data_IF_735081934803
#
_entry.id   IF_735081934803
#
_cell.length_a   1.000
_cell.length_b   1.000
_cell.length_c   1.000
_cell.angle_alpha   90.00
_cell.angle_beta   90.00
_cell.angle_gamma   90.00
#
_symmetry.space_group_name_H-M   'P 1'
#
loop_
_entity.id
_entity.type
_entity.pdbx_description
1 polymer ?
#
# COMPACT_ATOMS: atom_id res chain seq x y z
N UNK A 1 64.72 36.06 43.02
CA UNK A 1 63.90 34.75 43.29
C UNK A 1 62.70 34.53 42.58
N UNK A 2 62.90 33.97 41.23
CA UNK A 2 61.53 34.02 40.27
C UNK A 2 60.73 32.91 40.75
N UNK A 3 59.09 33.72 40.98
CA UNK A 3 57.99 33.17 41.06
C UNK A 3 57.65 32.30 40.09
N UNK A 4 57.88 30.96 39.57
CA UNK A 4 57.01 30.43 38.40
C UNK A 4 55.32 30.17 38.96
N UNK A 5 54.78 30.30 37.67
CA UNK A 5 53.23 30.42 37.50
C UNK A 5 52.84 29.21 37.04
N UNK A 6 52.15 27.98 37.60
CA UNK A 6 51.74 26.71 37.35
C UNK A 6 50.97 27.35 35.92
N UNK A 7 50.70 26.46 34.66
CA UNK A 7 50.21 26.94 33.40
C UNK A 7 49.86 25.45 33.00
N UNK A 8 48.92 24.73 33.78
CA UNK A 8 48.83 23.64 32.91
C UNK A 8 47.33 23.38 33.37
N UNK A 9 46.57 24.28 32.48
CA UNK A 9 45.08 23.45 32.74
C UNK A 9 45.03 22.97 32.24
N UNK A 10 44.61 21.55 33.08
CA UNK A 10 43.59 19.96 32.72
C UNK A 10 42.43 20.63 31.51
N UNK A 11 42.32 20.51 30.19
CA UNK A 11 41.38 20.98 29.36
C UNK A 11 40.89 19.59 29.36
N UNK A 12 40.04 18.82 30.07
CA UNK A 12 39.07 17.77 30.38
C UNK A 12 38.13 17.58 29.17
N UNK A 13 39.24 16.82 28.06
CA UNK A 13 38.73 16.44 27.04
C UNK A 13 37.72 14.88 26.84
N UNK A 14 37.60 15.01 28.33
CA UNK A 14 36.47 13.55 28.49
C UNK A 14 35.02 14.05 28.59
N UNK A 15 34.70 15.63 28.64
CA UNK A 15 32.99 15.95 28.38
C UNK A 15 33.04 15.93 26.86
N UNK A 16 33.61 16.36 26.00
CA UNK A 16 32.86 16.37 24.70
C UNK A 16 32.51 15.32 23.99
N UNK A 17 33.22 13.80 24.79
CA UNK A 17 32.98 12.68 24.10
C UNK A 17 31.37 11.93 24.61
N UNK A 18 30.98 12.17 25.98
CA UNK A 18 29.67 12.51 26.76
C UNK A 18 28.28 13.68 25.88
N UNK A 19 28.83 14.03 24.70
CA UNK A 19 27.62 14.28 23.49
C UNK A 19 26.53 12.30 23.67
N UNK A 20 26.16 12.66 24.70
CA UNK A 20 25.12 11.26 24.93
C UNK A 20 24.35 11.69 23.85
N UNK A 21 24.72 10.59 22.85
CA UNK A 21 23.53 10.71 21.41
C UNK A 21 22.33 10.31 22.29
N UNK A 22 21.37 11.01 22.77
CA UNK A 22 20.19 10.83 22.87
C UNK A 22 19.20 10.00 21.90
N UNK A 23 19.14 8.99 21.97
CA UNK A 23 18.60 7.97 20.97
C UNK A 23 17.40 8.45 21.04
N UNK A 24 17.32 9.14 20.30
CA UNK A 24 15.28 8.85 20.13
C UNK A 24 15.13 7.93 19.96
N UNK A 25 13.86 7.58 20.69
CA UNK A 25 13.45 5.97 20.50
C UNK A 25 13.11 5.50 19.53
N UNK A 26 13.28 5.02 18.68
CA UNK A 26 13.47 4.20 17.02
C UNK A 26 11.89 4.31 16.54
N UNK A 27 11.00 3.97 17.72
CA UNK A 27 9.59 4.23 17.96
C UNK A 27 9.14 5.04 16.99
N UNK A 28 9.83 6.42 17.43
CA UNK A 28 9.19 7.77 16.96
C UNK A 28 8.85 7.88 15.65
N UNK A 29 10.51 7.34 14.75
CA UNK A 29 10.86 7.70 13.22
C UNK A 29 9.53 6.86 12.57
N UNK A 30 9.34 5.51 12.83
CA UNK A 30 8.54 4.55 12.31
C UNK A 30 7.00 5.27 11.95
N UNK A 31 6.72 5.81 13.18
CA UNK A 31 5.51 6.52 13.19
C UNK A 31 4.89 7.79 11.95
N UNK A 32 6.25 8.21 11.76
CA UNK A 32 6.58 9.54 10.83
C UNK A 32 6.01 8.98 9.07
N UNK A 33 7.00 7.72 9.14
CA UNK A 33 7.09 6.97 7.44
C UNK A 33 5.49 6.32 7.13
N UNK A 34 4.80 5.87 8.76
CA UNK A 34 3.21 5.18 8.25
C UNK A 34 2.73 6.20 7.56
N UNK A 35 2.36 7.29 8.57
CA UNK A 35 1.71 8.64 8.12
C UNK A 35 2.26 9.13 7.00
N UNK A 36 2.89 9.38 6.11
CA UNK A 36 3.62 9.61 5.08
C UNK A 36 2.70 8.32 3.55
N UNK A 37 3.23 7.52 4.20
CA UNK A 37 2.36 5.69 3.12
C UNK A 37 1.19 6.21 3.18
N UNK A 38 0.40 6.17 4.09
CA UNK A 38 -0.97 6.46 3.97
C UNK A 38 -1.11 7.50 3.63
N UNK A 39 -1.20 8.82 3.52
CA UNK A 39 -1.42 10.00 2.89
C UNK A 39 -1.21 9.91 1.04
N UNK A 40 -0.23 9.01 0.82
CA UNK A 40 0.41 8.80 -0.66
C UNK A 40 -0.36 7.67 -1.16
N UNK A 41 -1.25 6.72 -0.17
CA UNK A 41 -2.15 5.69 -0.85
C UNK A 41 -3.58 6.17 -0.95
N UNK A 42 -4.19 7.26 0.12
CA UNK A 42 -5.27 8.20 -0.22
C UNK A 42 -5.31 9.22 -1.21
N UNK A 43 -4.63 10.23 -1.56
CA UNK A 43 -3.71 10.62 -3.33
C UNK A 43 -3.73 9.64 -4.37
N UNK A 44 -2.78 8.53 -3.99
CA UNK A 44 -2.91 7.80 -5.83
C UNK A 44 -4.03 6.88 -5.80
N UNK A 45 -5.32 6.48 -4.77
CA UNK A 45 -6.40 6.00 -5.12
C UNK A 45 -7.25 6.63 -5.69
N UNK A 46 -7.32 8.47 -4.85
CA UNK A 46 -8.38 9.36 -5.48
C UNK A 46 -8.13 9.46 -6.92
N UNK A 47 -6.89 10.15 -7.52
CA UNK A 47 -6.16 10.15 -8.75
C UNK A 47 -6.50 8.88 -9.67
N UNK A 48 -6.12 7.00 -9.13
CA UNK A 48 -6.91 5.86 -9.83
C UNK A 48 -8.54 6.14 -10.09
N UNK A 49 -8.99 6.54 -9.38
CA UNK A 49 -10.89 6.34 -9.22
C UNK A 49 -11.15 7.63 -10.06
N UNK A 50 -10.89 8.81 -9.95
CA UNK A 50 -10.83 9.62 -10.93
C UNK A 50 -10.35 9.22 -12.93
N UNK A 51 -9.05 9.03 -12.72
CA UNK A 51 -9.09 8.11 -14.12
C UNK A 51 -9.92 7.22 -14.41
N UNK A 52 -10.01 6.10 -13.55
CA UNK A 52 -11.37 4.88 -14.06
C UNK A 52 -12.74 5.37 -14.39
N UNK A 53 -13.03 6.70 -13.88
CA UNK A 53 -14.85 7.69 -14.09
C UNK A 53 -14.44 7.75 -15.41
N UNK A 54 -12.95 8.57 -15.79
CA UNK A 54 -12.84 9.09 -17.27
C UNK A 54 -12.73 8.23 -18.30
N UNK A 55 -12.15 7.10 -17.65
CA UNK A 55 -12.12 5.78 -18.85
C UNK A 55 -12.89 5.50 -19.14
N UNK A 56 -14.29 5.30 -17.66
CA UNK A 56 -15.84 4.56 -18.13
C UNK A 56 -16.09 5.78 -19.26
N UNK A 57 -16.17 6.77 -18.96
CA UNK A 57 -17.08 8.28 -19.39
C UNK A 57 -16.38 8.22 -20.93
N UNK A 58 -14.71 7.80 -21.68
CA UNK A 58 -14.44 7.90 -22.74
C UNK A 58 -15.19 6.69 -23.40
N UNK A 59 -15.63 5.20 -22.77
CA UNK A 59 -15.51 3.97 -23.28
C UNK A 59 -17.14 3.85 -23.76
N UNK A 60 -17.84 5.00 -22.74
CA UNK A 60 -19.64 4.86 -23.07
C UNK A 60 -19.63 5.92 -23.81
N UNK A 61 -18.85 6.40 -24.53
CA UNK A 61 -19.31 7.85 -25.53
C UNK A 61 -18.41 7.76 -26.55
N UNK A 62 -16.88 6.93 -26.73
CA UNK A 62 -16.40 6.46 -28.07
C UNK A 62 -17.09 5.67 -28.85
N UNK A 63 -17.19 5.90 -30.29
CA UNK A 63 -17.74 5.50 -31.21
C UNK A 63 -16.73 3.93 -31.46
N UNK A 64 -16.59 2.38 -30.62
CA UNK A 64 -16.04 1.54 -31.02
C UNK A 64 -16.99 0.67 -31.49
N UNK A 65 -16.27 0.04 -32.49
CA UNK A 65 -16.48 -1.14 -33.18
C UNK A 65 -16.44 -2.07 -32.03
N UNK A 66 -16.91 -3.39 -32.65
CA UNK A 66 -17.21 -4.11 -31.06
C UNK A 66 -18.14 -3.84 -29.66
N UNK A 67 -17.81 -4.62 -28.70
CA UNK A 67 -18.47 -4.04 -27.45
C UNK A 67 -17.12 -4.04 -26.51
N UNK A 68 -17.30 -3.23 -25.98
CA UNK A 68 -15.99 -2.68 -24.85
C UNK A 68 -16.47 -2.90 -23.03
N UNK A 69 -17.80 -3.99 -23.82
CA UNK A 69 -18.55 -3.86 -22.33
C UNK A 69 -17.78 -4.83 -21.00
N UNK A 70 -16.85 -5.83 -21.01
CA UNK A 70 -16.10 -6.54 -20.42
C UNK A 70 -15.09 -5.23 -20.07
N UNK A 71 -14.70 -4.93 -20.54
CA UNK A 71 -13.57 -3.62 -20.00
C UNK A 71 -14.47 -2.77 -18.82
N UNK A 72 -15.54 -2.30 -18.80
CA UNK A 72 -16.55 -1.41 -18.64
C UNK A 72 -16.67 -2.43 -17.35
N UNK A 73 -17.09 -3.73 -17.36
CA UNK A 73 -17.59 -4.43 -16.11
C UNK A 73 -16.17 -4.94 -15.26
N UNK A 74 -14.85 -4.63 -15.62
CA UNK A 74 -13.50 -4.82 -14.91
C UNK A 74 -13.31 -3.63 -14.78
N UNK A 75 -13.15 -2.44 -15.30
CA UNK A 75 -13.54 -1.10 -14.56
C UNK A 75 -13.71 -1.04 -13.50
N UNK A 76 -15.25 -0.93 -13.38
CA UNK A 76 -16.44 -1.14 -12.26
C UNK A 76 -15.95 -1.69 -11.31
N UNK A 77 -15.68 -3.13 -11.29
CA UNK A 77 -15.06 -4.02 -10.24
C UNK A 77 -13.91 -3.47 -9.49
N UNK A 78 -12.74 -2.94 -10.42
CA UNK A 78 -11.94 -2.37 -9.61
C UNK A 78 -12.13 -1.13 -8.96
N UNK A 79 -12.93 -0.44 -9.22
CA UNK A 79 -13.56 0.71 -8.53
C UNK A 79 -14.58 0.11 -7.56
N UNK A 80 -15.04 -0.63 -7.58
CA UNK A 80 -15.97 -0.75 -6.25
C UNK A 80 -14.96 -1.66 -5.18
N UNK A 81 -13.80 -1.86 -5.46
CA UNK A 81 -12.73 -2.33 -4.67
C UNK A 81 -11.85 -1.46 -4.00
N UNK A 82 -11.78 -0.29 -4.83
CA UNK A 82 -10.81 0.95 -4.30
C UNK A 82 -11.79 1.72 -3.29
N UNK A 83 -13.35 2.07 -3.71
CA UNK A 83 -13.81 3.16 -2.85
C UNK A 83 -13.68 2.18 -0.61
N UNK A 84 -13.80 1.08 -1.03
CA UNK A 84 -13.47 0.51 0.70
C UNK A 84 -12.20 0.92 0.95
N UNK A 85 -10.89 0.39 -0.25
CA UNK A 85 -9.40 0.89 0.55
C UNK A 85 -9.73 2.83 0.90
N UNK A 86 -10.32 3.45 0.29
CA UNK A 86 -9.91 4.76 1.10
C UNK A 86 -10.89 4.90 1.75
N UNK A 87 -11.62 4.23 2.22
CA UNK A 87 -12.52 4.31 3.60
C UNK A 87 -11.56 3.97 4.83
N UNK A 88 -11.35 2.83 4.74
CA UNK A 88 -9.98 2.14 5.56
C UNK A 88 -9.30 2.84 5.88
N UNK A 89 -8.47 2.76 4.80
CA UNK A 89 -7.48 4.08 5.16
C UNK A 89 -7.76 5.28 5.81
N UNK A 90 -8.66 5.63 5.21
CA UNK A 90 -9.44 7.07 6.13
C UNK A 90 -9.40 6.67 7.69
N UNK A 91 -10.08 5.77 7.67
CA UNK A 91 -10.26 5.32 9.07
C UNK A 91 -9.58 4.90 9.88
N UNK A 92 -8.09 4.56 9.72
CA UNK A 92 -7.09 4.08 10.14
C UNK A 92 -6.07 5.45 10.17
N UNK A 93 -6.42 6.82 10.12
CA UNK A 93 -6.29 7.87 10.67
C UNK A 93 -6.20 8.39 11.66
N UNK A 94 -8.10 8.45 11.36
CA UNK A 94 -8.81 8.84 12.53
C UNK A 94 -8.50 7.76 14.16
N UNK A 95 -8.68 6.63 14.33
CA UNK A 95 -9.28 5.15 14.79
C UNK A 95 -7.39 4.64 15.01
N UNK A 96 -7.56 4.48 16.17
CA UNK A 96 -5.93 3.32 16.67
C UNK A 96 -6.70 1.95 16.39
N UNK A 97 -6.27 1.87 15.20
CA UNK A 97 -6.35 0.12 15.55
C UNK A 97 -5.72 -0.91 15.60
N UNK A 98 -5.58 -1.66 16.23
CA UNK A 98 -4.33 -2.37 16.90
C UNK A 98 -3.48 -3.36 15.63
N UNK A 99 -2.47 -3.04 15.67
CA UNK A 99 -1.57 -3.33 14.51
C UNK A 99 -1.73 -4.40 13.69
N UNK A 100 -2.03 -5.44 14.27
CA UNK A 100 -2.33 -6.71 13.62
C UNK A 100 -3.62 -6.94 13.00
N UNK A 101 -4.33 -6.18 13.24
CA UNK A 101 -5.83 -5.83 12.76
C UNK A 101 -5.61 -5.15 11.33
N UNK A 102 -4.86 -3.75 11.23
CA UNK A 102 -4.09 -3.32 10.19
C UNK A 102 -3.35 -3.96 8.83
N UNK A 103 -2.77 -4.85 9.74
CA UNK A 103 -2.03 -5.89 8.57
C UNK A 103 -2.63 -6.71 8.35
N UNK A 104 -3.82 -7.17 8.63
CA UNK A 104 -4.55 -8.56 7.92
C UNK A 104 -5.44 -7.63 7.08
N UNK A 105 -5.73 -6.67 7.31
CA UNK A 105 -6.57 -5.78 6.70
C UNK A 105 -5.89 -5.11 5.23
N UNK A 106 -4.59 -4.93 5.17
CA UNK A 106 -3.85 -4.32 3.95
C UNK A 106 -3.35 -5.20 3.50
N UNK A 107 -3.36 -6.65 3.86
CA UNK A 107 -2.70 -7.95 3.31
C UNK A 107 -4.19 -8.56 2.45
N UNK A 108 -5.04 -8.82 3.08
CA UNK A 108 -6.23 -8.66 1.85
C UNK A 108 -6.85 -7.68 0.93
N UNK A 109 -6.79 -6.17 1.58
CA UNK A 109 -6.84 -5.17 0.85
C UNK A 109 -5.78 -5.64 -0.64
N UNK A 110 -4.60 -5.46 -0.60
CA UNK A 110 -3.50 -5.85 -1.30
C UNK A 110 -3.74 -6.90 -2.47
N UNK A 111 -4.16 -8.06 -1.59
CA UNK A 111 -4.82 -8.99 -2.45
C UNK A 111 -5.54 -9.20 -3.44
N UNK A 112 -6.84 -8.56 -2.90
CA UNK A 112 -8.04 -8.03 -3.98
C UNK A 112 -7.50 -7.35 -4.49
N UNK A 113 -6.84 -5.77 -4.78
CA UNK A 113 -6.37 -4.81 -5.77
C UNK A 113 -5.55 -5.96 -6.77
N UNK A 114 -4.56 -6.52 -6.61
CA UNK A 114 -4.09 -7.10 -7.40
C UNK A 114 -4.56 -8.11 -7.98
N UNK A 115 -5.46 -8.80 -7.82
CA UNK A 115 -6.21 -9.50 -8.52
C UNK A 115 -7.09 -9.10 -9.49
N UNK A 116 -8.05 -8.14 -9.23
CA UNK A 116 -8.82 -6.68 -10.02
C UNK A 116 -8.15 -6.33 -11.08
N UNK A 117 -6.75 -5.99 -10.80
CA UNK A 117 -5.47 -5.11 -11.42
C UNK A 117 -4.92 -6.31 -12.67
N UNK A 118 -4.98 -7.27 -12.42
CA UNK A 118 -4.73 -8.68 -13.79
C UNK A 118 -6.14 -8.98 -14.51
N UNK A 119 -7.22 -8.51 -13.98
CA UNK A 119 -8.10 -8.89 -14.52
C UNK A 119 -9.00 -7.59 -15.73
N UNK A 120 -7.91 -6.18 -15.11
CA UNK A 120 -8.56 -5.35 -15.45
C UNK A 120 -7.03 -4.62 -16.90
N UNK A 121 -5.74 -5.57 -16.70
CA UNK A 121 -4.89 -5.69 -17.95
C UNK A 121 -5.19 -6.41 -18.76
N UNK A 122 -5.56 -7.48 -18.55
CA UNK A 122 -6.29 -8.47 -19.55
C UNK A 122 -7.24 -8.07 -20.24
N UNK A 123 -7.78 -6.75 -19.79
CA UNK A 123 -8.76 -6.10 -20.76
C UNK A 123 -8.62 -5.11 -21.15
N UNK A 124 -7.81 -4.70 -21.20
CA UNK A 124 -6.93 -4.02 -22.23
C UNK A 124 -7.82 -3.71 -23.60
N UNK A 125 -7.66 -2.51 -24.16
CA UNK A 125 -8.21 -2.12 -25.57
C UNK A 125 -7.53 -3.20 -27.01
N UNK A 126 -7.96 -3.92 -27.28
CA UNK A 126 -7.12 -4.85 -28.00
C UNK A 126 -7.21 -4.34 -29.63
N UNK A 127 -6.63 -4.86 -31.09
CA UNK A 127 -6.67 -4.32 -31.87
C UNK A 127 -8.62 -4.71 -32.86
N UNK A 128 -9.77 -5.73 -32.12
CA UNK A 128 -10.94 -5.85 -32.42
C UNK A 128 -11.69 -4.73 -31.92
N UNK A 129 -11.51 -3.77 -31.32
CA UNK A 129 -12.11 -2.49 -31.59
C UNK A 129 -12.26 -1.70 -32.37
N UNK A 130 -11.24 -1.56 -33.05
CA UNK A 130 -11.35 -0.89 -34.22
C UNK A 130 -11.75 -1.36 -35.33
N UNK A 131 -11.92 -2.77 -35.36
CA UNK A 131 -11.93 -3.61 -36.74
C UNK A 131 -13.23 -3.62 -37.67
N UNK A 132 -12.75 -3.33 -38.97
CA UNK A 132 -14.01 -3.34 -39.81
C UNK A 132 -14.83 -4.11 -39.84
N UNK A 133 -16.11 -3.58 -39.70
CA UNK A 133 -17.35 -4.50 -39.52
C UNK A 133 -17.86 -5.10 -41.01
N UNK A 134 -18.61 -6.04 -41.27
CA UNK A 134 -18.84 -6.43 -42.21
C UNK A 134 -20.61 -6.80 -42.08
N UNK A 135 -21.64 -6.30 -42.96
CA UNK A 135 -22.45 -6.18 -42.63
C UNK A 135 -23.43 -7.49 -43.31
N UNK A 136 -24.07 -8.47 -42.53
CA UNK A 136 -24.89 -9.29 -43.09
C UNK A 136 -26.58 -8.84 -43.53
N UNK A 137 -27.07 -9.59 -44.18
CA UNK A 137 -26.27 -10.87 -45.76
C UNK A 137 -25.35 -9.90 -46.61
N UNK A 138 -25.05 -9.04 -46.55
CA UNK A 138 -24.41 -8.38 -48.10
C UNK A 138 -22.79 -8.17 -48.13
N UNK A 139 -22.10 -8.77 -46.93
CA UNK A 139 -20.75 -8.78 -46.73
C UNK A 139 -20.04 -7.15 -47.06
N UNK A 140 -20.55 -6.25 -47.31
CA UNK A 140 -20.01 -5.03 -47.16
C UNK A 140 -19.52 -4.60 -46.17
N UNK A 141 -18.12 -4.43 -46.27
CA UNK A 141 -17.04 -3.45 -45.14
C UNK A 141 -17.92 -2.46 -44.72
N UNK A 142 -17.86 -2.24 -43.81
CA UNK A 142 -18.11 -0.78 -42.51
C UNK A 142 -17.09 -0.68 -42.44
N UNK A 143 -16.22 0.81 -42.82
CA UNK A 143 -15.11 1.11 -42.35
C UNK A 143 -15.31 1.51 -40.62
N UNK A 144 -13.92 1.59 -39.90
CA UNK A 144 -14.34 2.08 -38.72
C UNK A 144 -14.23 3.39 -38.49
N UNK A 145 -15.01 3.87 -37.19
CA UNK A 145 -15.56 5.00 -37.29
C UNK A 145 -14.21 6.14 -37.40
N UNK A 146 -14.68 7.31 -38.15
CA UNK A 146 -13.10 8.25 -37.85
C UNK A 146 -12.89 8.53 -36.19
N UNK A 147 -11.45 8.27 -36.02
CA UNK A 147 -11.17 8.75 -35.03
C UNK A 147 -10.79 7.61 -33.60
N UNK A 148 -11.84 6.16 -33.80
CA UNK A 148 -11.79 5.19 -33.02
C UNK A 148 -9.74 4.86 -32.86
N UNK A 149 -9.10 5.11 -34.00
CA UNK A 149 -7.90 4.71 -33.37
C UNK A 149 -7.15 5.70 -31.92
N UNK A 150 -7.66 6.79 -32.34
CA UNK A 150 -7.11 7.77 -31.14
C UNK A 150 -8.10 8.18 -29.68
N UNK A 151 -9.11 7.25 -30.02
CA UNK A 151 -10.17 7.08 -28.67
C UNK A 151 -9.39 6.01 -27.97
N UNK A 152 -8.78 4.68 -28.90
CA UNK A 152 -8.57 4.05 -28.46
C UNK A 152 -6.77 3.99 -27.39
N UNK A 153 -6.69 4.32 -28.22
CA UNK A 153 -4.71 5.11 -27.68
C UNK A 153 -5.22 5.66 -26.28
N UNK A 154 -5.75 6.81 -26.51
CA UNK A 154 -6.37 7.32 -25.15
C UNK A 154 -7.12 6.58 -23.92
N UNK A 155 -7.78 5.17 -24.33
CA UNK A 155 -8.06 4.37 -22.91
C UNK A 155 -6.95 3.86 -23.14
N UNK A 156 -6.05 3.22 -24.01
CA UNK A 156 -5.04 2.52 -23.44
C UNK A 156 -4.07 2.92 -22.28
N UNK A 157 -3.61 4.42 -22.74
CA UNK A 157 -2.73 5.13 -22.09
C UNK A 157 -3.33 5.55 -20.27
N UNK A 158 -5.02 5.71 -20.51
CA UNK A 158 -5.63 6.25 -19.05
C UNK A 158 -5.52 4.62 -18.49
N UNK A 159 -5.68 3.13 -19.28
CA UNK A 159 -5.84 1.83 -18.28
C UNK A 159 -4.59 1.89 -17.80
N UNK A 160 -3.40 1.98 -18.66
CA UNK A 160 -1.77 1.92 -18.40
C UNK A 160 -1.79 2.90 -16.95
N UNK A 161 -2.09 4.30 -16.66
CA UNK A 161 -1.44 4.69 -15.54
C UNK A 161 -2.46 4.19 -14.30
N UNK A 162 -3.59 3.64 -14.50
CA UNK A 162 -4.80 3.25 -13.36
C UNK A 162 -4.08 2.56 -13.06
N UNK A 163 -3.27 1.07 -13.73
CA UNK A 163 -2.58 0.12 -13.61
C UNK A 163 -1.33 0.19 -12.71
N UNK A 164 -0.80 1.04 -13.11
CA UNK A 164 0.54 1.60 -12.36
C UNK A 164 0.29 2.09 -11.03
N UNK A 165 -1.08 2.81 -11.06
CA UNK A 165 -1.28 3.51 -9.37
C UNK A 165 -1.61 2.32 -8.83
N UNK A 166 -2.60 1.82 -9.41
CA UNK A 166 -3.37 0.61 -8.38
C UNK A 166 -1.99 -0.94 -8.06
N UNK A 167 -0.90 -0.77 -8.70
CA UNK A 167 0.31 -1.98 -8.43
C UNK A 167 1.08 -0.60 -6.94
N UNK A 168 1.08 0.42 -7.11
CA UNK A 168 2.11 1.49 -6.30
C UNK A 168 1.19 1.30 -4.89
N UNK A 169 -0.35 1.14 -5.16
CA UNK A 169 -1.21 1.38 -3.55
C UNK A 169 -0.87 -0.29 -3.31
N UNK A 170 -0.90 -1.95 -4.17
CA UNK A 170 -0.71 -2.54 -3.90
C UNK A 170 0.46 -3.04 -2.82
N UNK A 171 1.60 -2.21 -3.58
CA UNK A 171 2.42 -1.93 -2.84
C UNK A 171 3.21 -1.40 -1.55
N UNK A 172 2.24 0.02 -1.41
CA UNK A 172 2.48 0.80 -0.14
C UNK A 172 2.28 -0.40 0.80
N UNK A 173 0.20 -1.02 0.64
CA UNK A 173 0.20 -2.12 1.42
C UNK A 173 0.37 -3.12 1.75
N UNK A 174 1.68 -3.73 1.06
CA UNK A 174 2.89 -4.84 0.97
C UNK A 174 3.37 -4.50 2.14
N UNK A 175 4.56 -2.92 1.65
CA UNK A 175 5.38 -2.38 2.78
C UNK A 175 4.61 -1.89 4.33
N UNK A 176 3.65 -1.83 4.19
CA UNK A 176 2.76 -1.58 5.92
C UNK A 176 3.36 -3.48 6.53
N UNK A 177 3.03 -4.30 5.63
CA UNK A 177 3.24 -5.43 6.33
C UNK A 177 4.28 -5.73 6.74
N UNK A 178 5.09 -5.75 5.69
CA UNK A 178 6.66 -5.63 6.13
C UNK A 178 7.09 -5.55 7.37
N UNK A 179 6.85 -4.09 7.60
CA UNK A 179 7.16 -3.02 8.67
C UNK A 179 6.92 -3.63 10.26
N UNK A 180 5.51 -4.08 10.18
CA UNK A 180 4.99 -5.07 11.32
C UNK A 180 5.91 -6.05 12.45
N UNK A 181 6.16 -6.84 11.76
CA UNK A 181 7.17 -8.07 12.46
C UNK A 181 8.38 -7.71 13.09
N UNK A 182 9.16 -6.34 12.60
CA UNK A 182 10.17 -6.11 13.65
C UNK A 182 10.06 -5.43 15.04
N UNK A 183 9.07 -5.06 15.21
CA UNK A 183 8.77 -4.79 16.16
C UNK A 183 8.16 -5.27 17.52
N UNK A 184 7.85 -6.90 16.74
CA UNK A 184 7.35 -8.35 17.72
C UNK A 184 8.77 -8.69 18.05
N UNK A 185 9.89 -8.44 17.47
CA UNK A 185 11.16 -9.17 17.83
C UNK A 185 12.16 -8.34 18.98
N UNK A 186 10.93 -7.31 19.59
CA UNK A 186 11.66 -5.98 20.81
C UNK A 186 11.23 -6.46 21.65
N UNK A 187 10.11 -7.18 21.95
CA UNK A 187 9.10 -7.50 23.25
C UNK A 187 10.22 -7.70 24.44
N UNK A 188 10.95 -7.24 25.80
CA UNK A 188 11.68 -7.57 26.06
C UNK A 188 11.13 -8.61 26.86
N UNK A 189 11.80 -9.70 26.71
CA UNK A 189 11.47 -11.07 27.63
C UNK A 189 11.19 -11.20 28.90
N UNK A 190 10.64 -9.75 29.33
CA UNK A 190 10.43 -9.67 30.86
C UNK A 190 8.04 -10.52 31.13
N UNK A 191 7.74 -10.28 30.00
CA UNK A 191 6.48 -10.71 29.73
C UNK A 191 6.08 -12.44 29.64
N UNK A 192 7.55 -13.08 28.84
CA UNK A 192 7.48 -14.06 29.15
C UNK A 192 7.52 -14.64 30.50
N UNK A 193 8.53 -14.18 31.61
CA UNK A 193 8.55 -14.40 32.82
C UNK A 193 7.26 -14.80 33.91
N UNK A 194 6.26 -13.47 33.05
CA UNK A 194 5.46 -13.61 33.94
C UNK A 194 3.84 -14.12 33.46
N UNK A 195 4.12 -14.93 32.04
CA UNK A 195 2.77 -15.97 31.33
C UNK A 195 3.89 -17.22 32.64
N UNK A 196 4.71 -17.58 32.67
CA UNK A 196 5.14 -18.80 33.59
C UNK A 196 4.95 -18.37 34.74
N UNK A 197 4.09 -18.68 35.35
CA UNK A 197 3.50 -18.33 36.76
C UNK A 197 4.64 -19.49 37.85
N UNK A 198 5.04 -18.89 38.73
CA UNK A 198 5.63 -20.27 39.66
C UNK A 198 5.27 -21.29 39.57
N UNK A 199 5.98 -21.99 39.12
CA UNK A 199 5.62 -23.83 39.34
C UNK A 199 5.88 -24.14 40.40
N UNK A 200 4.66 -23.63 41.41
CA UNK A 200 4.98 -24.57 42.75
C UNK A 200 5.07 -26.07 42.81
N UNK A 201 6.41 -26.04 43.46
CA UNK A 201 7.49 -27.42 43.54
C UNK A 201 6.73 -27.28 44.88
N UNK A 202 5.73 -28.20 44.56
CA UNK A 202 5.10 -29.39 45.73
C UNK A 202 6.24 -30.29 46.44
N UNK A 203 7.03 -29.60 47.48
CA UNK A 203 8.08 -30.26 48.28
C UNK A 203 6.88 -31.58 49.66
N UNK A 204 6.57 -32.73 48.54
CA UNK A 204 6.02 -33.20 49.85
C UNK A 204 7.08 -34.49 50.26
N UNK A 205 7.81 -33.79 51.92
CA UNK A 205 8.33 -34.42 52.80
C UNK A 205 7.74 -35.33 52.81
N UNK A 206 8.25 -36.92 52.38
CA UNK A 206 7.80 -37.91 53.12
C UNK A 206 8.52 -38.26 54.23
N UNK A 207 7.86 -38.54 55.22
CA UNK A 207 8.19 -38.50 56.52
C UNK A 207 6.97 -39.84 56.99
N UNK A 208 7.26 -40.83 57.73
CA UNK A 208 6.43 -42.18 58.14
C UNK A 208 6.20 -43.36 57.11
N UNK A 209 6.76 -44.45 57.31
CA UNK A 209 7.29 -45.13 58.33
C UNK A 209 8.19 -46.13 58.33
#
# INVERSE_FOLDING_TARGET
>A
MAETTSLLADVDSTSLLSQTAESKPASQYFKGIRKLLSIIAVVSSIISIGLLVSNLIIIGNAQFSWNPWWTQQKSKQLIFVMIPSIVFSALNIFVTIPILLSMVVDGVLAGYVIARVVGFIESFPDSSWCQTRYNYPGRTPIPPPAGCGHWKLVSTVLMGITAGFSILIAYVYCLHCSIAPSELGSLPNQVVAEAVGPVATNRRDLHSN
#
